data_IF_779592513991
#
_entry.id   IF_779592513991
#
_cell.length_a   1.000
_cell.length_b   1.000
_cell.length_c   1.000
_cell.angle_alpha   90.00
_cell.angle_beta   90.00
_cell.angle_gamma   90.00
#
_symmetry.space_group_name_H-M   'P 1'
#
loop_
_entity.id
_entity.type
_entity.pdbx_description
1 polymer ?
#
# COMPACT_ATOMS: atom_id res chain seq x y z
N UNK A 1 39.74 4.92 47.22
CA UNK A 1 40.29 4.83 46.10
C UNK A 1 41.01 6.32 44.83
N UNK A 2 41.37 6.78 44.94
CA UNK A 2 41.94 8.18 44.20
C UNK A 2 41.82 8.25 43.02
N UNK A 3 40.50 8.50 42.56
CA UNK A 3 40.62 8.47 40.73
C UNK A 3 41.80 9.07 39.99
N UNK A 4 42.84 8.73 39.44
CA UNK A 4 43.93 9.13 38.81
C UNK A 4 43.38 10.46 37.74
N UNK A 5 44.18 11.15 38.22
CA UNK A 5 43.59 12.96 37.07
C UNK A 5 44.64 12.24 35.73
N UNK A 6 43.42 11.94 34.63
CA UNK A 6 43.83 11.64 33.28
C UNK A 6 44.55 13.13 32.70
N UNK A 7 45.52 12.89 31.86
CA UNK A 7 46.77 14.22 31.61
C UNK A 7 45.95 14.54 30.41
N UNK A 8 45.86 15.77 30.27
CA UNK A 8 45.65 16.70 29.42
C UNK A 8 45.69 15.84 28.14
N UNK A 9 46.52 15.20 27.28
CA UNK A 9 46.78 13.93 26.44
C UNK A 9 45.98 13.27 26.34
N UNK A 10 45.84 12.40 27.56
CA UNK A 10 44.79 11.25 27.67
C UNK A 10 43.10 11.73 27.31
N UNK A 11 43.01 12.95 27.95
CA UNK A 11 41.79 13.77 28.09
C UNK A 11 41.49 14.56 26.41
N UNK A 12 42.28 14.86 25.51
CA UNK A 12 42.15 14.85 24.26
C UNK A 12 41.83 14.04 23.35
N UNK A 13 42.85 12.65 23.87
CA UNK A 13 42.15 11.39 22.63
C UNK A 13 41.24 10.70 23.23
N UNK A 14 40.94 11.08 24.46
CA UNK A 14 39.37 10.70 24.74
C UNK A 14 37.86 11.65 23.91
N UNK A 15 37.90 13.12 24.12
CA UNK A 15 37.75 13.62 22.84
C UNK A 15 37.53 13.20 21.83
N UNK A 16 38.98 13.08 21.23
CA UNK A 16 39.04 12.75 19.97
C UNK A 16 37.81 11.36 19.42
N UNK A 17 38.25 10.61 20.42
CA UNK A 17 37.63 9.01 20.21
C UNK A 17 35.94 9.27 20.18
N UNK A 18 35.69 9.90 21.27
CA UNK A 18 34.22 9.89 21.36
C UNK A 18 33.50 10.88 20.57
N UNK A 19 34.25 11.87 19.65
CA UNK A 19 33.97 12.59 18.36
C UNK A 19 33.75 12.10 17.26
N UNK A 20 35.03 11.07 16.99
CA UNK A 20 35.60 10.31 16.20
C UNK A 20 34.76 8.92 16.20
N UNK A 21 34.25 8.41 17.09
CA UNK A 21 33.39 7.12 17.10
C UNK A 21 32.95 7.15 15.91
N UNK A 22 33.40 5.89 15.37
CA UNK A 22 32.91 5.25 13.91
C UNK A 22 32.81 3.97 14.46
N UNK A 23 31.40 3.52 14.87
CA UNK A 23 30.71 1.87 14.52
C UNK A 23 30.97 1.24 14.04
N UNK A 24 32.31 1.22 13.05
CA UNK A 24 32.95 0.27 12.46
C UNK A 24 34.10 -0.46 13.06
N UNK A 25 34.63 0.46 14.26
CA UNK A 25 36.09 -0.27 14.90
C UNK A 25 35.88 -1.41 15.57
N UNK A 26 34.89 -1.87 16.65
CA UNK A 26 34.57 -2.77 17.52
C UNK A 26 33.47 -3.53 16.98
N UNK A 27 34.15 -4.96 15.85
CA UNK A 27 33.59 -5.76 16.03
C UNK A 27 32.07 -6.10 15.28
N UNK A 28 32.40 -6.58 13.91
CA UNK A 28 31.09 -7.08 13.18
C UNK A 28 30.12 -7.98 13.81
N UNK A 29 30.65 -8.64 15.03
CA UNK A 29 29.55 -9.65 15.93
C UNK A 29 28.85 -9.04 17.18
N UNK A 30 29.28 -8.00 17.78
CA UNK A 30 28.73 -7.46 18.81
C UNK A 30 27.72 -6.16 18.47
N UNK A 31 27.87 -5.75 16.86
CA UNK A 31 26.63 -4.68 16.55
C UNK A 31 25.48 -5.06 16.28
N UNK A 32 25.22 -6.71 16.15
CA UNK A 32 23.80 -6.77 15.81
C UNK A 32 22.90 -7.14 17.11
N UNK A 33 23.86 -7.27 18.13
CA UNK A 33 23.26 -8.24 19.27
C UNK A 33 23.25 -6.98 20.16
N UNK A 34 23.77 -5.90 19.92
CA UNK A 34 23.74 -4.30 20.99
C UNK A 34 22.43 -3.65 20.36
N UNK A 35 22.79 -3.49 18.90
CA UNK A 35 21.49 -2.54 18.26
C UNK A 35 20.27 -3.40 18.61
N UNK A 36 20.06 -4.27 18.57
CA UNK A 36 18.46 -5.04 18.86
C UNK A 36 18.16 -4.56 20.11
N UNK A 37 18.88 -4.67 21.17
CA UNK A 37 19.14 -4.24 22.70
C UNK A 37 18.60 -2.44 22.91
N UNK A 38 19.72 -2.10 22.01
CA UNK A 38 19.51 -0.61 22.09
C UNK A 38 18.65 0.08 21.32
N UNK A 39 17.97 -0.22 20.11
CA UNK A 39 16.42 -0.36 19.28
C UNK A 39 15.21 -0.43 20.79
N UNK A 40 15.36 -2.00 20.40
CA UNK A 40 13.88 -2.44 22.07
C UNK A 40 13.73 -1.26 23.07
N UNK A 41 15.44 -0.84 23.92
CA UNK A 41 15.06 0.24 24.95
C UNK A 41 14.82 1.35 24.01
N UNK A 42 15.03 2.19 23.35
CA UNK A 42 14.72 3.44 22.42
C UNK A 42 13.55 3.11 22.41
N UNK A 43 12.33 2.00 22.08
CA UNK A 43 11.27 1.96 21.38
C UNK A 43 10.40 1.93 22.53
N UNK A 44 11.17 1.08 23.75
CA UNK A 44 10.32 1.00 25.19
C UNK A 44 10.34 2.86 25.83
N UNK A 45 10.99 3.66 25.63
CA UNK A 45 11.41 4.87 26.10
C UNK A 45 10.19 5.49 25.11
N UNK A 46 10.01 5.38 24.16
CA UNK A 46 9.43 6.20 22.64
C UNK A 46 7.60 5.84 22.83
N UNK A 47 7.67 4.27 23.48
CA UNK A 47 6.22 4.09 23.83
C UNK A 47 5.56 4.41 24.94
N UNK A 48 6.84 4.67 26.42
CA UNK A 48 6.33 5.23 27.69
C UNK A 48 6.09 7.13 27.74
N UNK A 49 6.98 7.36 26.25
CA UNK A 49 6.77 9.02 25.88
C UNK A 49 4.97 9.02 25.42
N UNK A 50 5.18 7.92 24.69
CA UNK A 50 3.76 8.27 23.43
C UNK A 50 2.22 7.94 24.49
N UNK A 51 2.32 7.41 25.38
CA UNK A 51 1.35 6.27 26.70
C UNK A 51 1.40 7.89 27.43
N UNK A 52 2.72 8.92 28.31
CA UNK A 52 2.48 9.87 28.72
C UNK A 52 1.59 10.86 27.66
N UNK A 53 2.09 10.81 26.88
CA UNK A 53 1.44 12.15 26.22
C UNK A 53 -0.26 11.89 25.81
N UNK A 54 -0.82 10.51 25.55
CA UNK A 54 -1.99 10.11 25.62
C UNK A 54 -2.79 10.11 26.77
N UNK A 55 -2.30 9.78 27.63
CA UNK A 55 -2.48 10.24 29.54
C UNK A 55 -2.87 11.61 29.66
N UNK A 56 -1.52 12.13 29.32
CA UNK A 56 -2.32 13.98 29.27
C UNK A 56 -3.23 14.37 28.68
N UNK A 57 -3.79 13.95 27.16
CA UNK A 57 -4.41 14.31 26.48
C UNK A 57 -6.15 13.63 27.21
N UNK A 58 -5.70 12.18 27.53
CA UNK A 58 -7.17 11.75 28.30
C UNK A 58 -7.48 12.69 29.73
N UNK A 59 -6.80 13.05 30.65
CA UNK A 59 -6.80 13.82 31.94
C UNK A 59 -7.56 15.03 31.33
N UNK A 60 -7.84 15.61 29.84
CA UNK A 60 -8.45 16.99 29.91
C UNK A 60 -10.18 16.66 29.45
N UNK A 61 -10.35 15.50 29.22
CA UNK A 61 -11.78 15.04 28.63
C UNK A 61 -12.45 14.59 29.81
N UNK A 62 -13.67 14.84 30.08
CA UNK A 62 -14.75 14.52 31.28
C UNK A 62 -15.27 13.28 31.10
N UNK A 63 -15.33 12.64 32.26
CA UNK A 63 -15.21 10.81 31.90
C UNK A 63 -17.03 10.80 31.19
N UNK A 64 -17.67 11.47 31.09
CA UNK A 64 -19.13 12.18 30.94
C UNK A 64 -18.70 11.29 29.20
N UNK A 65 -17.77 11.70 28.63
CA UNK A 65 -17.44 11.23 27.27
C UNK A 65 -16.71 9.75 26.74
N UNK A 66 -15.99 9.51 27.99
CA UNK A 66 -15.69 7.92 27.82
C UNK A 66 -16.46 6.47 27.58
N UNK A 67 -17.70 7.01 28.08
CA UNK A 67 -18.67 5.52 28.29
C UNK A 67 -19.52 5.63 27.01
N UNK A 68 -19.47 6.70 26.12
CA UNK A 68 -20.84 6.25 25.26
C UNK A 68 -19.61 5.52 23.74
N UNK A 69 -18.40 5.73 23.68
CA UNK A 69 -17.32 5.23 22.89
C UNK A 69 -17.14 3.23 22.83
N UNK A 70 -17.72 3.28 24.14
CA UNK A 70 -17.53 1.39 24.13
C UNK A 70 -18.35 0.57 24.52
N UNK A 71 -19.00 0.66 24.03
CA UNK A 71 -21.00 0.29 24.20
C UNK A 71 -21.02 -0.15 22.68
N UNK A 72 -20.14 0.25 21.71
CA UNK A 72 -20.30 -0.17 20.29
C UNK A 72 -19.83 -1.22 19.42
N UNK A 73 -19.03 -1.85 20.31
CA UNK A 73 -18.25 -3.18 20.26
C UNK A 73 -18.87 -4.67 19.57
N UNK A 74 -18.85 -4.93 18.42
CA UNK A 74 -19.61 -5.94 17.70
C UNK A 74 -18.37 -6.89 17.42
N UNK A 75 -18.03 -7.66 17.71
CA UNK A 75 -17.40 -9.16 18.07
C UNK A 75 -15.90 -8.89 16.55
N UNK A 76 -14.97 -9.64 16.95
CA UNK A 76 -14.10 -10.28 15.75
C UNK A 76 -14.39 -11.22 15.39
N UNK A 77 -15.17 -11.12 13.41
CA UNK A 77 -15.60 -12.67 13.06
C UNK A 77 -13.54 -13.17 12.71
N UNK A 78 -13.33 -14.46 13.30
CA UNK A 78 -12.82 -15.56 13.40
C UNK A 78 -12.37 -15.98 12.35
N UNK A 79 -11.99 -15.94 10.96
CA UNK A 79 -12.32 -16.74 10.33
C UNK A 79 -10.34 -18.11 10.21
N UNK A 80 -11.03 -19.20 10.60
CA UNK A 80 -10.27 -20.24 10.17
C UNK A 80 -10.00 -20.88 8.93
N UNK A 81 -8.31 -20.18 8.70
CA UNK A 81 -7.46 -21.16 8.11
C UNK A 81 -6.46 -21.77 8.68
N UNK A 82 -6.79 -22.78 9.16
CA UNK A 82 -5.42 -23.69 9.96
C UNK A 82 -5.77 -24.98 8.64
N UNK A 83 -4.73 -24.88 8.12
CA UNK A 83 -4.33 -26.21 7.65
C UNK A 83 -2.55 -25.58 7.02
N UNK A 84 -1.76 -26.12 7.78
CA UNK A 84 -0.17 -27.54 7.29
C UNK A 84 0.44 -25.47 6.80
N UNK A 85 1.61 -25.17 7.86
CA UNK A 85 2.69 -24.32 7.69
C UNK A 85 3.66 -24.66 8.84
N UNK A 86 3.52 -26.21 8.94
CA UNK A 86 4.46 -26.70 10.21
C UNK A 86 5.62 -27.51 9.21
N UNK A 87 5.65 -27.72 8.33
CA UNK A 87 6.82 -28.74 7.98
C UNK A 87 7.86 -28.14 6.95
N UNK A 88 8.06 -27.02 6.88
CA UNK A 88 9.09 -25.66 5.74
C UNK A 88 9.83 -25.04 6.57
N UNK A 89 10.26 -25.22 8.39
CA UNK A 89 11.04 -24.19 8.73
C UNK A 89 12.30 -25.28 8.53
N UNK A 90 12.93 -26.31 8.16
CA UNK A 90 14.24 -26.30 8.89
C UNK A 90 14.87 -26.73 7.66
N UNK A 91 14.99 -26.08 6.42
CA UNK A 91 15.50 -26.04 4.84
C UNK A 91 15.30 -24.46 4.35
N UNK A 92 14.86 -23.70 5.14
CA UNK A 92 15.11 -21.90 4.85
C UNK A 92 16.36 -21.33 5.15
N UNK A 93 16.56 -21.82 6.23
CA UNK A 93 17.71 -21.70 6.74
C UNK A 93 19.55 -21.86 5.84
N UNK A 94 19.37 -22.83 5.35
CA UNK A 94 20.42 -23.38 4.92
C UNK A 94 20.57 -22.82 3.36
N UNK A 95 19.76 -22.43 2.54
CA UNK A 95 19.41 -21.79 1.37
C UNK A 95 19.66 -20.58 1.41
N UNK A 96 19.06 -20.20 2.60
CA UNK A 96 19.52 -18.60 2.74
C UNK A 96 21.03 -18.28 2.75
N UNK A 97 21.79 -18.92 3.11
CA UNK A 97 23.38 -18.95 3.64
C UNK A 97 24.17 -18.82 2.27
N UNK A 98 23.83 -20.02 0.90
CA UNK A 98 24.77 -20.04 0.15
C UNK A 98 24.39 -19.08 -1.23
N UNK A 99 23.06 -18.33 -0.71
CA UNK A 99 22.49 -17.85 -2.15
C UNK A 99 23.12 -16.07 -1.16
N UNK A 100 23.51 -16.10 -0.12
CA UNK A 100 24.08 -14.63 0.52
C UNK A 100 25.68 -14.58 0.35
N UNK A 101 26.60 -15.50 0.64
CA UNK A 101 27.87 -16.25 0.26
C UNK A 101 28.16 -15.38 -1.04
N UNK A 102 27.32 -16.38 -2.29
CA UNK A 102 27.83 -15.77 -3.46
C UNK A 102 27.72 -14.76 -3.62
N UNK A 103 26.78 -13.94 -3.32
CA UNK A 103 26.52 -12.43 -3.97
C UNK A 103 27.47 -11.32 -3.28
N UNK A 104 27.70 -11.68 -2.25
CA UNK A 104 29.26 -10.80 -1.73
C UNK A 104 30.59 -11.14 -2.18
N UNK A 105 30.73 -12.19 -2.90
CA UNK A 105 32.33 -12.13 -3.08
C UNK A 105 32.60 -11.04 -4.41
N UNK A 106 31.55 -10.21 -5.29
CA UNK A 106 31.98 -9.08 -6.05
C UNK A 106 31.47 -7.83 -5.57
N UNK A 107 31.32 -7.65 -4.42
CA UNK A 107 31.07 -5.94 -3.77
C UNK A 107 32.62 -5.80 -3.66
N UNK A 108 33.29 -5.51 -4.58
CA UNK A 108 34.53 -4.68 -4.99
C UNK A 108 34.57 -3.37 -4.00
N UNK A 109 35.02 -3.47 -2.96
CA UNK A 109 35.21 -2.66 -1.69
C UNK A 109 35.21 -1.36 -2.63
N UNK A 110 34.58 -0.75 -2.89
CA UNK A 110 34.20 0.95 -3.17
C UNK A 110 34.27 1.76 -2.15
N UNK A 111 35.28 2.15 -1.59
CA UNK A 111 36.26 2.87 -0.82
C UNK A 111 35.19 4.17 -0.68
N UNK A 112 34.34 4.16 0.30
CA UNK A 112 33.53 5.07 -0.17
C UNK A 112 34.06 6.49 0.42
N UNK A 113 34.35 7.31 -0.63
CA UNK A 113 35.07 8.87 -0.63
C UNK A 113 33.91 9.14 0.62
N UNK A 114 35.05 9.76 1.34
CA UNK A 114 34.55 10.50 2.98
C UNK A 114 34.26 12.07 1.80
N UNK A 115 33.60 12.30 1.46
CA UNK A 115 32.82 13.28 0.98
C UNK A 115 32.61 14.16 2.62
N UNK A 116 33.78 14.53 3.00
CA UNK A 116 33.14 15.88 3.94
C UNK A 116 33.37 15.62 5.40
N UNK A 117 33.54 16.00 6.51
CA UNK A 117 33.26 15.62 7.89
C UNK A 117 31.46 16.60 7.76
N UNK A 118 30.97 15.70 7.67
CA UNK A 118 29.40 16.77 8.30
C UNK A 118 28.87 16.17 9.63
N UNK A 119 28.53 17.18 10.09
CA UNK A 119 28.36 17.27 11.77
C UNK A 119 27.26 16.19 11.88
N UNK A 120 27.01 16.52 13.13
CA UNK A 120 25.74 15.10 13.68
C UNK A 120 24.48 16.13 12.93
N UNK A 121 24.77 17.51 13.53
CA UNK A 121 23.66 18.01 13.42
C UNK A 121 22.92 18.42 11.97
N UNK A 122 24.30 18.46 10.81
CA UNK A 122 23.63 18.94 9.88
C UNK A 122 23.44 17.59 9.07
N UNK A 123 23.74 16.08 9.41
CA UNK A 123 22.68 15.02 9.59
C UNK A 123 21.48 15.16 9.58
N UNK A 124 21.12 15.44 11.03
CA UNK A 124 19.84 15.47 11.44
C UNK A 124 18.87 16.79 11.04
N UNK A 125 19.32 17.74 10.10
CA UNK A 125 19.08 18.50 9.35
C UNK A 125 18.43 17.72 8.08
N UNK A 126 19.92 17.34 7.39
CA UNK A 126 18.97 16.58 6.00
C UNK A 126 18.15 15.61 6.35
N UNK A 127 18.05 14.61 7.30
CA UNK A 127 17.23 13.70 7.50
C UNK A 127 15.82 14.43 7.40
N UNK A 128 15.80 15.58 8.65
CA UNK A 128 14.81 16.07 8.52
C UNK A 128 13.85 16.96 7.14
N UNK A 129 14.21 16.92 6.43
CA UNK A 129 14.43 17.78 5.46
C UNK A 129 13.83 16.42 4.13
N UNK A 130 14.57 15.35 3.91
CA UNK A 130 14.62 14.09 3.57
C UNK A 130 12.78 13.67 3.84
N UNK A 131 12.66 14.05 5.10
CA UNK A 131 11.26 13.63 5.81
C UNK A 131 9.94 14.52 5.29
N UNK A 132 10.73 15.91 5.35
CA UNK A 132 9.48 16.46 5.04
C UNK A 132 9.28 16.41 3.61
N UNK A 133 10.61 16.53 2.59
CA UNK A 133 10.00 16.10 1.28
C UNK A 133 9.18 15.01 1.10
N UNK A 134 9.66 14.04 1.40
CA UNK A 134 8.78 12.63 1.69
C UNK A 134 7.02 12.58 1.79
N UNK A 135 6.98 13.58 3.19
CA UNK A 135 5.92 14.00 3.28
C UNK A 135 4.77 14.63 2.32
N UNK A 136 5.77 15.90 1.83
CA UNK A 136 5.34 16.60 0.99
C UNK A 136 4.58 15.66 -0.04
N UNK A 137 5.27 15.19 -0.77
CA UNK A 137 5.15 13.88 -1.91
C UNK A 137 4.14 13.13 -1.81
N UNK A 138 4.32 12.74 -0.38
CA UNK A 138 2.84 11.76 -0.06
C UNK A 138 1.69 12.42 0.16
N UNK A 139 1.56 13.71 0.75
CA UNK A 139 0.50 14.34 0.63
C UNK A 139 0.15 14.84 -0.69
N UNK A 140 0.81 15.32 -1.58
CA UNK A 140 0.50 15.50 -3.02
C UNK A 140 -0.04 14.33 -3.78
N UNK A 141 0.43 13.17 -3.80
CA UNK A 141 0.26 12.22 -4.53
C UNK A 141 -1.16 11.87 -3.88
N UNK A 142 -1.54 11.18 -2.44
CA UNK A 142 -2.27 11.38 -1.91
C UNK A 142 -3.87 12.49 -2.36
N UNK A 143 -3.42 13.44 -2.93
CA UNK A 143 -4.46 14.62 -3.04
C UNK A 143 -4.86 14.48 -4.76
N UNK A 144 -3.64 13.85 -5.35
CA UNK A 144 -4.00 13.42 -6.89
C UNK A 144 -4.88 12.43 -6.85
N UNK A 145 -4.84 11.41 -6.28
CA UNK A 145 -5.93 10.07 -6.35
C UNK A 145 -7.43 10.64 -5.72
N UNK A 146 -6.99 11.36 -4.79
CA UNK A 146 -8.19 11.48 -4.03
C UNK A 146 -9.17 12.56 -5.12
N UNK A 147 -8.63 13.44 -5.97
CA UNK A 147 -9.29 14.31 -6.68
C UNK A 147 -9.84 13.09 -7.80
N UNK A 148 -8.56 12.31 -8.39
CA UNK A 148 -9.34 11.49 -9.18
C UNK A 148 -10.74 10.48 -9.01
N UNK A 149 -10.31 9.97 -7.86
CA UNK A 149 -11.33 8.93 -7.57
C UNK A 149 -12.70 9.75 -7.53
N UNK A 150 -12.61 11.31 -6.85
CA UNK A 150 -14.02 12.28 -6.66
C UNK A 150 -14.96 12.37 -8.45
N UNK A 151 -13.46 13.17 -9.17
CA UNK A 151 -13.59 12.96 -10.63
C UNK A 151 -14.11 12.28 -11.48
N UNK A 152 -13.71 10.82 -10.81
CA UNK A 152 -14.17 9.66 -11.64
C UNK A 152 -15.82 9.69 -11.54
N UNK A 153 -15.90 9.40 -10.37
CA UNK A 153 -16.91 9.05 -9.84
C UNK A 153 -18.37 9.73 -9.79
N UNK A 154 -17.72 11.46 -9.55
CA UNK A 154 -18.78 11.99 -10.36
C UNK A 154 -19.33 12.32 -11.72
N UNK A 155 -18.28 11.82 -12.54
CA UNK A 155 -18.34 11.66 -14.10
C UNK A 155 -19.34 10.67 -14.15
N UNK A 156 -19.22 9.65 -13.19
CA UNK A 156 -20.31 8.18 -13.44
C UNK A 156 -21.42 8.43 -12.65
N UNK A 157 -21.64 9.50 -12.01
CA UNK A 157 -23.17 9.82 -11.12
C UNK A 157 -23.75 10.66 -12.81
N UNK A 158 -23.27 11.53 -13.43
CA UNK A 158 -23.84 12.11 -14.13
C UNK A 158 -24.14 11.40 -15.59
N UNK A 159 -24.06 9.92 -15.81
CA UNK A 159 -24.14 9.41 -16.88
C UNK A 159 -25.52 8.67 -16.74
N UNK A 160 -27.27 9.05 -17.41
CA UNK A 160 -28.13 7.96 -17.37
C UNK A 160 -28.32 7.44 -18.85
N UNK A 161 -29.28 6.56 -18.98
CA UNK A 161 -30.12 6.18 -20.18
C UNK A 161 -28.54 5.04 -21.00
N UNK A 162 -28.93 5.72 -22.49
CA UNK A 162 -28.11 5.04 -23.38
C UNK A 162 -26.43 5.41 -23.38
N UNK A 163 -25.74 6.70 -23.09
CA UNK A 163 -24.71 6.85 -22.58
C UNK A 163 -23.86 6.11 -21.29
N UNK A 164 -25.06 5.46 -20.61
CA UNK A 164 -24.82 4.79 -19.33
C UNK A 164 -24.43 3.15 -20.18
N UNK A 165 -25.63 2.93 -20.31
CA UNK A 165 -25.19 1.48 -20.96
C UNK A 165 -24.05 1.49 -22.09
N UNK A 166 -23.51 2.32 -22.70
CA UNK A 166 -22.20 1.92 -23.80
C UNK A 166 -21.20 2.44 -22.82
N UNK A 167 -21.10 3.19 -21.58
CA UNK A 167 -19.86 3.06 -20.68
C UNK A 167 -19.76 1.96 -19.77
N UNK A 168 -21.17 1.36 -19.86
CA UNK A 168 -20.96 -0.01 -18.87
C UNK A 168 -20.22 -1.58 -19.71
N UNK A 169 -20.64 -1.29 -21.39
CA UNK A 169 -20.15 -2.15 -22.15
C UNK A 169 -18.93 -1.78 -22.12
N UNK A 170 -18.32 -0.70 -21.99
CA UNK A 170 -17.04 -0.55 -22.66
C UNK A 170 -15.96 -0.87 -21.02
N UNK A 171 -16.63 -0.56 -19.80
CA UNK A 171 -16.25 -1.18 -18.95
C UNK A 171 -16.24 -2.13 -19.16
N UNK A 172 -16.85 -3.02 -18.91
CA UNK A 172 -17.05 -4.87 -18.89
C UNK A 172 -15.58 -5.35 -20.32
N UNK A 173 -15.77 -4.66 -21.33
CA UNK A 173 -14.83 -5.29 -22.62
C UNK A 173 -13.42 -4.98 -21.90
N UNK A 174 -13.06 -3.74 -21.37
CA UNK A 174 -11.95 -3.13 -20.35
C UNK A 174 -11.48 -3.69 -19.51
N UNK A 175 -12.47 -4.44 -18.86
CA UNK A 175 -12.52 -5.03 -17.26
C UNK A 175 -11.72 -6.62 -17.67
N UNK A 176 -13.05 -7.05 -18.32
CA UNK A 176 -12.75 -8.45 -18.90
C UNK A 176 -12.27 -9.38 -19.88
N UNK A 177 -11.89 -8.49 -20.73
CA UNK A 177 -11.39 -9.16 -22.38
C UNK A 177 -10.13 -8.58 -22.17
N UNK A 178 -9.55 -7.76 -21.47
CA UNK A 178 -8.51 -7.03 -21.36
C UNK A 178 -7.43 -6.43 -22.88
N UNK A 179 -8.39 -6.08 -22.79
CA UNK A 179 -7.91 -5.64 -24.68
C UNK A 179 -7.29 -4.28 -24.46
N UNK A 180 -5.66 -4.76 -25.20
CA UNK A 180 -4.81 -4.03 -25.17
C UNK A 180 -4.81 -2.54 -25.45
N UNK A 181 -5.49 -2.75 -26.76
CA UNK A 181 -5.65 -1.54 -27.53
C UNK A 181 -6.76 -0.92 -27.03
N UNK A 182 -7.60 -0.66 -26.75
CA UNK A 182 -8.77 -0.05 -26.18
C UNK A 182 -8.17 0.34 -24.58
N UNK A 183 -7.24 0.15 -24.26
CA UNK A 183 -6.57 0.51 -22.31
C UNK A 183 -5.21 1.57 -23.34
N UNK A 184 -4.70 1.04 -24.31
CA UNK A 184 -3.79 3.00 -24.46
C UNK A 184 -4.81 3.64 -25.34
N UNK A 185 -5.77 3.61 -25.75
CA UNK A 185 -7.28 4.85 -26.36
C UNK A 185 -7.00 5.31 -24.85
N UNK A 186 -7.49 4.85 -23.99
CA UNK A 186 -8.14 5.49 -23.23
C UNK A 186 -7.28 6.11 -21.87
N UNK A 187 -5.52 5.50 -22.07
CA UNK A 187 -4.50 6.21 -21.35
C UNK A 187 -4.29 7.47 -21.98
N UNK A 188 -4.60 7.45 -23.15
CA UNK A 188 -3.77 8.50 -24.26
C UNK A 188 -4.95 9.76 -23.96
N UNK A 189 -6.62 9.25 -23.52
CA UNK A 189 -7.38 10.43 -23.74
C UNK A 189 -7.48 11.53 -22.36
N UNK A 190 -8.05 12.46 -23.35
CA UNK A 190 -8.10 13.50 -22.05
C UNK A 190 -9.63 13.51 -21.16
N UNK A 191 -10.12 12.66 -22.17
CA UNK A 191 -12.24 12.97 -21.78
C UNK A 191 -12.08 12.39 -20.37
N UNK A 192 -12.70 12.74 -19.71
CA UNK A 192 -13.47 12.65 -18.45
C UNK A 192 -14.33 11.36 -18.00
N UNK A 193 -14.88 10.75 -19.60
CA UNK A 193 -15.38 9.10 -19.61
C UNK A 193 -14.39 8.69 -19.29
N UNK A 194 -13.41 8.37 -20.76
CA UNK A 194 -11.81 7.81 -20.72
C UNK A 194 -11.59 7.74 -19.36
N UNK A 195 -10.86 8.84 -18.29
CA UNK A 195 -10.54 8.92 -17.28
C UNK A 195 -11.33 8.22 -16.10
N UNK A 196 -12.53 8.08 -16.17
CA UNK A 196 -13.21 7.54 -15.37
C UNK A 196 -13.24 6.00 -15.46
N UNK A 197 -13.00 5.17 -16.75
CA UNK A 197 -13.35 4.16 -17.40
C UNK A 197 -11.60 3.35 -16.66
N UNK A 198 -10.64 4.34 -16.99
CA UNK A 198 -9.17 4.22 -17.00
C UNK A 198 -9.42 4.01 -15.16
N UNK A 199 -10.41 4.81 -14.16
CA UNK A 199 -10.51 4.71 -13.07
C UNK A 199 -10.41 3.04 -12.27
N UNK A 200 -12.05 2.53 -12.97
CA UNK A 200 -12.31 2.01 -12.81
C UNK A 200 -11.18 0.25 -13.16
N UNK A 201 -10.81 0.33 -14.37
CA UNK A 201 -9.67 -0.49 -14.75
C UNK A 201 -8.98 -0.73 -13.28
N UNK A 202 -8.72 0.34 -12.71
CA UNK A 202 -7.01 0.45 -12.31
C UNK A 202 -7.91 0.07 -10.52
N UNK A 203 -8.87 0.14 -10.58
CA UNK A 203 -9.67 -0.84 -9.05
C UNK A 203 -10.03 -2.08 -9.50
N UNK A 204 -10.21 -2.70 -10.37
CA UNK A 204 -10.25 -3.34 -10.67
C UNK A 204 -9.01 -4.71 -11.28
N UNK A 205 -8.05 -3.51 -11.48
CA UNK A 205 -6.57 -4.39 -11.20
C UNK A 205 -6.12 -4.53 -10.02
N UNK A 206 -6.84 -3.99 -9.17
CA UNK A 206 -6.34 -3.95 -7.81
C UNK A 206 -5.20 -3.01 -7.07
N UNK A 207 -5.52 -1.95 -7.88
CA UNK A 207 -4.56 -0.86 -7.42
C UNK A 207 -4.17 -0.16 -6.09
N UNK A 208 -3.28 -0.33 -5.38
CA UNK A 208 -3.75 -0.10 -3.96
C UNK A 208 -4.32 1.91 -3.48
N UNK A 209 -3.75 2.42 -4.94
CA UNK A 209 -3.90 3.89 -4.48
C UNK A 209 -4.67 4.46 -4.70
N UNK A 210 -5.62 4.15 -5.79
CA UNK A 210 -7.16 4.07 -5.39
C UNK A 210 -8.05 3.79 -5.09
N UNK A 211 -7.73 2.37 -4.73
CA UNK A 211 -8.54 1.43 -3.45
C UNK A 211 -8.32 2.61 -1.89
N UNK A 212 -6.79 2.74 -1.64
CA UNK A 212 -6.68 3.65 -0.46
C UNK A 212 -8.00 5.07 -0.90
N UNK A 213 -7.77 5.75 -1.60
CA UNK A 213 -8.69 7.14 -2.26
C UNK A 213 -10.10 6.53 -2.47
N UNK A 214 -10.54 5.70 -2.33
CA UNK A 214 -12.28 5.39 -2.15
C UNK A 214 -12.50 4.85 -0.95
N UNK A 215 -11.16 4.39 0.10
CA UNK A 215 -11.36 4.13 1.67
C UNK A 215 -11.07 5.00 2.36
N UNK A 216 -10.80 6.39 2.16
CA UNK A 216 -11.06 7.21 2.53
C UNK A 216 -11.81 8.12 2.66
N UNK A 217 -12.69 8.50 1.29
CA UNK A 217 -14.37 8.79 1.25
C UNK A 217 -15.34 7.83 1.74
N UNK A 218 -15.54 7.42 2.26
CA UNK A 218 -16.91 6.23 2.51
C UNK A 218 -18.23 6.84 1.53
N UNK A 219 -18.24 7.83 1.57
CA UNK A 219 -19.80 8.68 0.07
C UNK A 219 -19.18 7.66 -0.71
N UNK A 220 -17.83 8.24 -1.27
CA UNK A 220 -17.73 7.48 -3.24
C UNK A 220 -17.72 6.08 -2.86
N UNK A 221 -17.66 5.38 -1.95
CA UNK A 221 -17.91 3.73 -2.29
C UNK A 221 -19.48 3.72 -2.20
N UNK A 222 -19.97 4.18 -1.21
CA UNK A 222 -21.29 4.20 -1.90
C UNK A 222 -22.12 4.18 -3.41
N UNK A 223 -21.35 5.58 -3.63
CA UNK A 223 -21.86 6.12 -4.94
C UNK A 223 -21.37 4.84 -5.94
N UNK A 224 -19.75 4.54 -5.86
CA UNK A 224 -19.82 3.57 -7.11
C UNK A 224 -20.36 2.23 -6.33
N UNK A 225 -20.83 1.51 -5.36
CA UNK A 225 -21.43 0.57 -5.31
C UNK A 225 -22.72 1.13 -5.85
N UNK A 226 -23.69 2.13 -5.85
CA UNK A 226 -24.71 1.96 -6.76
C UNK A 226 -24.87 2.07 -8.25
N UNK A 227 -23.74 2.51 -8.71
CA UNK A 227 -23.37 2.91 -10.16
C UNK A 227 -22.92 1.49 -10.79
N UNK A 228 -21.99 0.11 -9.63
CA UNK A 228 -21.73 -0.92 -9.90
C UNK A 228 -23.40 -1.82 -10.24
N UNK A 229 -24.48 -1.62 -9.18
CA UNK A 229 -25.48 -2.48 -9.48
C UNK A 229 -26.43 -2.10 -10.45
N UNK A 230 -26.18 -0.62 -11.22
CA UNK A 230 -26.72 -0.15 -12.15
C UNK A 230 -26.39 -0.87 -13.41
N UNK A 231 -25.24 -0.75 -13.46
CA UNK A 231 -24.31 -1.45 -14.34
C UNK A 231 -24.67 -2.83 -14.53
N UNK A 232 -24.57 -3.61 -13.59
CA UNK A 232 -24.82 -5.15 -13.50
C UNK A 232 -26.16 -5.26 -13.96
N UNK A 233 -27.07 -4.41 -13.59
CA UNK A 233 -28.43 -4.96 -13.67
C UNK A 233 -28.49 -4.77 -15.86
N UNK A 234 -27.47 -3.74 -16.34
CA UNK A 234 -27.50 -3.58 -17.79
C UNK A 234 -27.00 -4.97 -18.51
N UNK A 235 -26.01 -5.38 -17.75
CA UNK A 235 -25.02 -6.33 -18.20
C UNK A 235 -25.68 -7.28 -18.14
N UNK A 236 -26.44 -7.85 -17.41
CA UNK A 236 -27.25 -8.84 -17.33
C UNK A 236 -28.35 -9.03 -17.90
N UNK A 237 -29.19 -8.03 -18.56
CA UNK A 237 -30.26 -7.68 -19.35
C UNK A 237 -29.78 -8.19 -20.57
N UNK A 238 -27.90 -7.96 -21.19
CA UNK A 238 -27.35 -7.63 -22.33
C UNK A 238 -26.90 -9.56 -22.59
N UNK A 239 -26.48 -10.03 -21.57
CA UNK A 239 -26.31 -11.62 -21.50
C UNK A 239 -27.95 -12.35 -21.32
N UNK A 240 -28.90 -12.07 -21.08
CA UNK A 240 -30.17 -12.61 -21.34
C UNK A 240 -30.31 -12.69 -22.63
N UNK A 241 -29.96 -11.06 -23.22
CA UNK A 241 -30.54 -10.85 -24.69
C UNK A 241 -29.63 -12.08 -25.44
N UNK A 242 -28.47 -12.10 -25.85
CA UNK A 242 -27.21 -12.76 -26.02
C UNK A 242 -28.10 -14.53 -26.04
N UNK A 243 -28.16 -14.85 -25.02
CA UNK A 243 -28.65 -15.97 -24.48
C UNK A 243 -29.37 -16.45 -25.46
N UNK A 244 -31.45 -15.66 -25.50
CA UNK A 244 -32.07 -15.88 -26.28
C UNK A 244 -32.21 -16.14 -27.53
N UNK A 245 -30.86 -15.50 -28.27
CA UNK A 245 -30.24 -15.39 -29.52
C UNK A 245 -29.90 -16.54 -30.38
N UNK A 246 -28.90 -17.46 -28.89
CA UNK A 246 -28.60 -18.56 -29.18
C UNK A 246 -29.26 -19.86 -29.32
N UNK A 247 -30.05 -19.45 -28.06
CA UNK A 247 -31.19 -20.53 -28.36
C UNK A 247 -32.15 -20.51 -29.23
N UNK A 248 -32.71 -19.73 -29.98
CA UNK A 248 -33.53 -19.48 -31.16
C UNK A 248 -32.45 -19.64 -32.15
N UNK A 249 -31.43 -19.51 -32.56
CA UNK A 249 -30.37 -20.64 -33.33
C UNK A 249 -29.54 -22.37 -33.25
N UNK A 250 -29.68 -22.63 -32.16
CA UNK A 250 -30.09 -23.74 -31.38
C UNK A 250 -31.27 -24.08 -32.35
N UNK A 251 -32.11 -24.09 -32.06
CA UNK A 251 -33.54 -24.47 -32.13
C UNK A 251 -34.03 -24.67 -33.64
N UNK A 252 -33.36 -23.37 -34.73
CA UNK A 252 -33.38 -23.47 -36.19
C UNK A 252 -32.49 -24.48 -36.54
N UNK A 253 -31.42 -24.30 -36.17
CA UNK A 253 -30.52 -25.60 -36.53
C UNK A 253 -30.82 -26.97 -36.03
N UNK A 254 -31.73 -27.40 -34.74
CA UNK A 254 -32.03 -28.57 -34.85
C UNK A 254 -33.41 -29.33 -35.51
N UNK A 255 -34.30 -27.47 -35.84
CA UNK A 255 -35.18 -27.68 -37.10
C UNK A 255 -34.60 -28.43 -38.27
N UNK A 256 -33.59 -27.83 -38.67
CA UNK A 256 -33.04 -28.11 -40.11
C UNK A 256 -32.57 -29.76 -40.05
N UNK A 257 -31.70 -30.18 -39.12
CA UNK A 257 -31.55 -31.49 -39.19
C UNK A 257 -32.31 -31.99 -39.22
N UNK A 258 -33.46 -31.91 -38.43
CA UNK A 258 -34.84 -32.49 -38.19
C UNK A 258 -35.23 -32.95 -40.20
N UNK A 259 -35.47 -31.83 -40.72
CA UNK A 259 -35.73 -31.56 -41.78
C UNK A 259 -34.84 -32.81 -42.70
N UNK A 260 -33.59 -32.46 -42.60
CA UNK A 260 -32.46 -33.24 -43.86
C UNK A 260 -32.45 -35.44 -43.50
N UNK A 261 -32.83 -35.59 -41.72
CA UNK A 261 -33.12 -36.69 -41.84
C UNK A 261 -34.16 -37.36 -42.44
N UNK A 262 -35.48 -36.46 -42.83
CA UNK A 262 -36.45 -37.31 -43.50
C UNK A 262 -36.15 -37.53 -44.97
#
# INVERSE_FOLDING_TARGET
>A
MAKERKSPQEKKHLEYTKDHFTFGWHSSRMFPKTWRLKKTRVNREYRRKSEQLLARTKSGIPADVRDVALKGASPPVTCTLSRDINGLRGDVELVADDFTAARFRSVVRKRLRKTGTVTVGEKVKRKLERRQDAVGRNVQRRQHYDGAATSAISTLRLLDGEKLAEVVRHADLLCGARNAEELKRVLQSSDPIDRALHFLYRIASGSAFELDALRRKPELVRELATWMERANRILNRDKRAVERKVDQKRATQKKLKTLRSR
#
